data_IF_288491317392
#
_entry.id   IF_288491317392
#
_cell.length_a   1.000
_cell.length_b   1.000
_cell.length_c   1.000
_cell.angle_alpha   90.00
_cell.angle_beta   90.00
_cell.angle_gamma   90.00
#
_symmetry.space_group_name_H-M   'P 1'
#
loop_
_entity.id
_entity.type
_entity.pdbx_description
1 polymer ?
#
# COMPACT_ATOMS: atom_id res chain seq x y z
N UNK A 1 0.64 16.89 -23.27
CA UNK A 1 0.14 15.19 -24.12
C UNK A 1 0.43 13.83 -23.57
N UNK A 2 -0.02 13.12 -23.18
CA UNK A 2 -0.54 11.99 -22.48
C UNK A 2 1.16 11.06 -23.51
N UNK A 3 2.34 10.97 -22.46
CA UNK A 3 3.41 10.25 -22.70
C UNK A 3 2.83 9.15 -23.33
N UNK A 4 3.02 8.52 -24.84
CA UNK A 4 2.17 6.80 -24.84
C UNK A 4 2.87 5.84 -24.02
N UNK A 5 2.02 4.69 -23.00
CA UNK A 5 1.85 3.80 -22.38
C UNK A 5 3.37 2.85 -22.66
N UNK A 6 4.53 2.75 -22.21
CA UNK A 6 4.84 2.18 -23.39
C UNK A 6 4.99 0.34 -23.11
N UNK A 7 4.78 -0.21 -23.67
CA UNK A 7 4.11 -1.96 -23.65
C UNK A 7 5.63 -2.75 -24.22
N UNK A 8 5.59 -3.47 -23.17
CA UNK A 8 6.65 -4.42 -22.99
C UNK A 8 6.30 -6.41 -22.96
N UNK A 9 7.05 -7.24 -22.93
CA UNK A 9 6.03 -8.59 -23.10
C UNK A 9 7.02 -9.02 -21.96
N UNK A 10 6.14 -10.23 -21.61
CA UNK A 10 6.86 -11.24 -20.66
C UNK A 10 7.58 -11.92 -20.99
N UNK A 11 8.66 -12.21 -20.80
CA UNK A 11 9.92 -13.56 -21.18
C UNK A 11 10.04 -14.00 -20.50
N UNK A 12 9.78 -14.03 -19.25
CA UNK A 12 9.92 -15.19 -17.66
C UNK A 12 8.87 -15.19 -16.91
N UNK A 13 8.45 -16.03 -15.95
CA UNK A 13 7.53 -16.12 -14.58
C UNK A 13 8.06 -16.94 -13.77
N UNK A 14 8.28 -17.28 -12.90
CA UNK A 14 9.08 -17.86 -11.56
C UNK A 14 8.25 -16.95 -10.24
N UNK A 15 7.39 -17.89 -10.26
CA UNK A 15 6.41 -17.76 -9.24
C UNK A 15 5.91 -16.32 -9.24
N UNK A 16 6.57 -15.90 -8.08
CA UNK A 16 5.96 -13.98 -8.10
C UNK A 16 6.46 -13.05 -9.06
N UNK A 17 7.36 -13.94 -9.13
CA UNK A 17 8.94 -12.27 -9.91
C UNK A 17 8.17 -12.96 -11.66
N UNK A 18 8.24 -11.56 -12.54
CA UNK A 18 7.83 -11.78 -13.65
C UNK A 18 9.16 -10.47 -14.47
N UNK A 19 9.68 -11.54 -15.52
CA UNK A 19 10.66 -10.94 -16.73
C UNK A 19 9.77 -10.42 -17.66
N UNK A 20 10.09 -9.28 -17.91
CA UNK A 20 9.66 -8.72 -19.04
C UNK A 20 10.46 -7.93 -19.69
N UNK A 21 10.27 -7.68 -21.12
CA UNK A 21 11.04 -7.06 -22.08
C UNK A 21 10.39 -5.43 -22.95
N UNK A 22 11.33 -4.61 -22.72
CA UNK A 22 10.26 -3.36 -23.43
C UNK A 22 11.26 -3.09 -24.57
N UNK A 23 10.52 -2.93 -25.85
CA UNK A 23 11.28 -2.18 -26.96
C UNK A 23 11.44 -0.87 -27.19
N UNK A 24 11.72 0.07 -26.45
CA UNK A 24 12.08 1.29 -26.04
C UNK A 24 11.97 1.93 -24.55
N UNK A 25 11.81 3.14 -24.09
CA UNK A 25 12.37 3.25 -22.95
C UNK A 25 11.47 2.07 -21.65
N UNK A 26 13.07 2.37 -20.89
CA UNK A 26 12.49 1.33 -19.88
C UNK A 26 11.40 2.11 -18.55
N UNK A 27 10.44 1.29 -18.09
CA UNK A 27 10.22 1.58 -16.57
C UNK A 27 11.12 2.15 -15.50
N UNK A 28 10.56 3.39 -14.64
CA UNK A 28 11.46 3.34 -13.46
C UNK A 28 11.78 2.41 -12.66
N UNK A 29 12.20 2.26 -11.83
CA UNK A 29 12.11 1.30 -10.79
C UNK A 29 11.06 1.69 -9.43
N UNK A 30 10.03 0.70 -9.18
CA UNK A 30 9.07 0.88 -8.44
C UNK A 30 7.68 1.39 -9.40
N UNK A 31 7.99 1.66 -10.70
CA UNK A 31 6.75 1.33 -11.44
C UNK A 31 5.68 0.39 -11.40
N UNK A 32 4.35 0.65 -11.68
CA UNK A 32 3.76 0.04 -11.82
C UNK A 32 3.46 -0.39 -13.27
N UNK A 33 3.19 -1.57 -13.65
CA UNK A 33 3.05 -2.57 -14.74
C UNK A 33 1.51 -3.36 -14.58
N UNK A 34 1.06 -3.13 -15.34
CA UNK A 34 -0.43 -3.72 -15.32
C UNK A 34 -0.47 -4.77 -16.63
N UNK A 35 -1.10 -6.03 -16.20
CA UNK A 35 -1.50 -7.06 -17.42
C UNK A 35 -2.66 -7.60 -17.14
N UNK A 36 -3.26 -8.44 -18.11
CA UNK A 36 -4.56 -9.65 -18.17
C UNK A 36 -4.22 -10.55 -17.30
N UNK A 37 -4.87 -11.05 -16.34
CA UNK A 37 -4.52 -12.57 -15.91
C UNK A 37 -6.05 -13.04 -16.18
N UNK A 38 -6.55 -14.27 -17.11
CA UNK A 38 -7.73 -14.48 -17.00
C UNK A 38 -9.09 -13.85 -16.89
N UNK A 39 -8.82 -12.54 -17.66
CA UNK A 39 -9.50 -11.20 -17.36
C UNK A 39 -9.53 -10.44 -15.95
N UNK A 40 -8.23 -10.34 -15.11
CA UNK A 40 -8.57 -9.82 -13.98
C UNK A 40 -7.37 -9.32 -14.13
N UNK A 41 -7.36 -7.84 -13.87
CA UNK A 41 -6.42 -7.07 -13.84
C UNK A 41 -5.23 -7.23 -13.10
N UNK A 42 -3.89 -7.71 -13.43
CA UNK A 42 -2.47 -8.34 -12.54
C UNK A 42 -1.80 -6.53 -12.51
N UNK A 43 -1.29 -6.51 -11.12
CA UNK A 43 -0.32 -5.18 -11.04
C UNK A 43 1.10 -5.71 -10.88
N UNK A 44 2.11 -5.76 -11.67
CA UNK A 44 3.35 -6.11 -11.21
C UNK A 44 4.04 -4.43 -11.12
N UNK A 45 5.27 -4.52 -9.68
CA UNK A 45 5.84 -3.52 -9.46
C UNK A 45 7.63 -3.73 -9.96
N UNK A 46 8.20 -2.86 -10.36
CA UNK A 46 9.39 -3.00 -11.51
C UNK A 46 10.34 -2.83 -9.76
N UNK A 47 11.03 -4.22 -9.68
CA UNK A 47 12.33 -3.93 -8.41
C UNK A 47 13.51 -3.87 -9.60
N UNK A 48 13.92 -4.42 -10.68
CA UNK A 48 15.14 -4.17 -11.01
C UNK A 48 15.85 -4.05 -11.94
N UNK A 49 16.27 -3.37 -12.98
CA UNK A 49 16.56 -3.71 -14.42
C UNK A 49 17.94 -4.18 -14.57
N UNK A 50 17.35 -5.30 -15.71
CA UNK A 50 18.48 -6.52 -15.69
C UNK A 50 18.96 -6.44 -17.11
N UNK A 51 18.93 -5.18 -17.63
CA UNK A 51 19.84 -4.67 -18.85
C UNK A 51 19.12 -5.04 -20.50
N UNK A 52 19.39 -4.79 -21.36
CA UNK A 52 18.64 -5.60 -22.51
C UNK A 52 17.30 -5.04 -23.02
N UNK A 53 17.03 -3.86 -22.08
CA UNK A 53 15.64 -3.32 -22.06
C UNK A 53 14.62 -4.05 -21.17
N UNK A 54 15.35 -5.05 -20.39
CA UNK A 54 14.60 -6.13 -19.80
C UNK A 54 14.12 -5.72 -17.98
N UNK A 55 13.39 -5.62 -17.84
CA UNK A 55 12.92 -5.31 -15.85
C UNK A 55 12.63 -6.87 -15.38
N UNK A 56 12.98 -6.75 -14.05
CA UNK A 56 12.25 -7.62 -13.18
C UNK A 56 11.77 -6.89 -12.48
N UNK A 57 10.15 -7.65 -12.33
CA UNK A 57 8.84 -7.17 -11.50
C UNK A 57 8.78 -8.12 -10.65
N UNK A 58 7.92 -7.84 -9.56
CA UNK A 58 7.17 -8.58 -8.74
C UNK A 58 5.57 -8.54 -8.69
N UNK A 59 4.94 -9.39 -9.00
CA UNK A 59 3.49 -9.55 -8.97
C UNK A 59 2.83 -9.55 -7.83
N UNK A 60 1.70 -8.43 -7.80
CA UNK A 60 1.36 -8.18 -6.40
C UNK A 60 0.06 -9.10 -6.30
N UNK A 61 0.00 -10.02 -7.16
CA UNK A 61 -1.55 -11.17 -6.74
C UNK A 61 -0.91 -12.39 -7.82
N UNK A 62 -1.61 -13.41 -7.69
CA UNK A 62 -1.50 -14.69 -8.66
C UNK A 62 -0.77 -14.91 -9.72
N UNK A 63 0.17 -15.46 -10.14
CA UNK A 63 0.83 -15.48 -11.28
C UNK A 63 0.40 -16.73 -12.68
N UNK A 64 -0.20 -17.49 -11.89
CA UNK A 64 -0.92 -18.40 -12.38
C UNK A 64 -2.20 -17.92 -13.92
N UNK A 65 -1.63 -18.78 -14.78
CA UNK A 65 -1.69 -17.85 -16.24
C UNK A 65 -1.61 -17.22 -16.70
N UNK A 66 -0.79 -16.55 -16.12
CA UNK A 66 0.11 -15.65 -17.41
C UNK A 66 1.16 -16.40 -18.15
N UNK A 67 1.83 -16.36 -19.31
CA UNK A 67 2.18 -16.58 -20.39
C UNK A 67 3.24 -15.86 -20.90
N UNK A 68 4.32 -16.68 -21.84
CA UNK A 68 5.33 -15.85 -22.23
C UNK A 68 5.16 -15.26 -23.70
N UNK A 69 5.50 -14.10 -23.75
CA UNK A 69 4.47 -13.26 -24.90
C UNK A 69 3.49 -12.55 -24.94
N UNK A 70 2.85 -12.26 -23.24
CA UNK A 70 1.74 -12.19 -23.58
C UNK A 70 2.20 -9.99 -23.00
N UNK A 71 1.09 -9.20 -23.06
CA UNK A 71 1.64 -7.96 -23.08
C UNK A 71 1.58 -7.50 -22.02
N UNK A 72 2.21 -6.23 -21.63
CA UNK A 72 2.01 -5.45 -19.87
C UNK A 72 2.46 -3.79 -20.86
N UNK A 73 1.71 -3.35 -19.76
CA UNK A 73 1.45 -2.16 -19.95
C UNK A 73 2.14 -1.50 -18.90
N UNK A 74 2.94 -0.55 -19.42
CA UNK A 74 4.12 0.73 -17.98
C UNK A 74 2.70 1.71 -17.68
N UNK A 75 2.62 2.01 -16.67
CA UNK A 75 1.04 2.79 -16.02
C UNK A 75 2.37 4.26 -15.82
N UNK A 76 3.23 4.19 -16.04
CA UNK A 76 4.25 5.62 -15.68
C UNK A 76 4.13 6.16 -14.34
N UNK A 77 3.72 5.38 -13.63
CA UNK A 77 3.68 5.49 -12.34
C UNK A 77 3.82 4.54 -11.09
N UNK A 78 4.51 4.80 -9.88
CA UNK A 78 3.91 4.09 -8.76
C UNK A 78 2.77 2.75 -8.86
N UNK A 79 2.61 2.22 -7.76
CA UNK A 79 1.30 1.61 -7.25
C UNK A 79 1.11 2.59 -6.39
N UNK A 80 -0.05 3.25 -6.51
CA UNK A 80 -0.69 4.37 -5.25
C UNK A 80 -2.71 4.09 -4.76
N UNK A 81 -2.85 4.32 -4.31
CA UNK A 81 -3.97 3.84 -3.05
C UNK A 81 -4.79 4.86 -2.66
N UNK A 82 -5.82 4.34 -3.07
CA UNK A 82 -7.00 5.81 -2.23
C UNK A 82 -6.32 5.91 -0.64
N UNK A 83 -6.66 7.64 -0.36
CA UNK A 83 -6.11 8.09 0.92
C UNK A 83 -7.57 8.95 1.18
N UNK A 84 -7.47 9.22 2.30
CA UNK A 84 -8.37 10.25 3.07
C UNK A 84 -9.96 9.79 3.66
N UNK A 85 -10.73 10.50 4.37
CA UNK A 85 -12.27 10.33 4.74
C UNK A 85 -13.02 8.86 4.55
N UNK A 86 -12.80 8.61 3.16
CA UNK A 86 -13.65 7.92 2.01
C UNK A 86 -12.93 6.50 2.36
N UNK A 87 -11.70 6.14 2.73
CA UNK A 87 -11.27 5.10 2.99
C UNK A 87 -11.55 4.39 4.82
N UNK A 88 -12.06 5.21 5.57
CA UNK A 88 -12.06 5.13 7.00
C UNK A 88 -13.56 3.88 6.99
N UNK A 89 -12.75 2.56 7.67
CA UNK A 89 -13.83 1.49 7.98
C UNK A 89 -13.74 0.39 6.13
N UNK A 90 -13.23 0.90 5.49
CA UNK A 90 -12.95 0.22 4.64
C UNK A 90 -11.84 -1.04 4.09
N UNK A 91 -11.89 -2.07 3.14
CA UNK A 91 -10.67 -3.18 3.94
C UNK A 91 -10.40 -2.91 2.16
N UNK A 92 -8.83 -2.97 1.98
CA UNK A 92 -9.05 -2.70 0.41
C UNK A 92 -7.51 -3.90 0.25
N UNK A 93 -7.01 -4.40 -1.31
CA UNK A 93 -6.03 -4.99 -1.30
C UNK A 93 -4.73 -3.71 -1.05
N UNK A 94 -3.50 -4.53 -1.52
CA UNK A 94 -2.42 -3.98 -2.11
C UNK A 94 -2.31 -2.77 -2.93
N UNK A 95 -3.30 -3.30 -3.74
CA UNK A 95 -3.18 -2.10 -5.38
C UNK A 95 -4.08 -1.05 -4.77
N UNK A 96 -5.14 -1.22 -4.09
CA UNK A 96 -6.20 0.02 -3.30
C UNK A 96 -7.23 -0.40 -3.97
N UNK A 97 -7.58 -1.97 -4.55
CA UNK A 97 -9.45 -2.15 -4.79
C UNK A 97 -9.87 -2.47 -3.28
N UNK A 98 -11.06 -2.11 -3.46
CA UNK A 98 -12.32 -2.64 -2.69
C UNK A 98 -11.95 -4.31 -2.74
N UNK A 99 -12.40 -5.12 -1.42
CA UNK A 99 -12.70 -6.20 -0.90
C UNK A 99 -13.28 -6.56 -0.35
N UNK A 100 -14.03 -5.06 0.43
CA UNK A 100 -15.01 -5.50 1.36
C UNK A 100 -16.58 -5.80 1.19
N UNK A 101 -16.73 -5.60 -0.46
CA UNK A 101 -17.84 -5.81 -1.06
C UNK A 101 -19.23 -4.44 -1.15
N UNK A 102 -18.20 -3.22 -0.22
CA UNK A 102 -18.85 -2.48 0.07
C UNK A 102 -18.86 -1.13 -1.60
N UNK A 103 -18.58 -1.70 -2.41
CA UNK A 103 -18.23 -1.11 -3.63
C UNK A 103 -17.03 -0.23 -3.79
N UNK A 104 -17.09 0.44 -4.69
CA UNK A 104 -15.33 1.76 -5.19
C UNK A 104 -15.19 2.37 -3.92
N UNK A 105 -14.14 2.82 -3.92
CA UNK A 105 -14.02 4.00 -2.72
C UNK A 105 -13.40 5.27 -3.46
N UNK A 106 -14.90 6.21 -3.14
CA UNK A 106 -14.73 7.33 -3.87
C UNK A 106 -13.86 8.19 -2.95
N UNK A 107 -13.00 8.59 -3.69
CA UNK A 107 -11.88 9.34 -3.22
C UNK A 107 -10.79 9.56 -5.00
N UNK A 108 -11.02 11.06 -5.07
CA UNK A 108 -9.74 11.58 -5.82
C UNK A 108 -8.61 11.31 -5.51
N UNK A 109 -8.11 11.68 -3.72
CA UNK A 109 -7.01 11.55 -3.53
C UNK A 109 -6.17 10.28 -3.20
N UNK A 110 -5.04 10.02 -4.31
CA UNK A 110 -4.02 8.86 -4.33
C UNK A 110 -3.64 9.29 -3.81
N UNK A 111 -2.32 8.19 -3.14
CA UNK A 111 -0.80 8.12 -2.39
C UNK A 111 -0.21 6.94 -2.81
N UNK A 112 1.04 7.29 -3.93
CA UNK A 112 2.00 6.37 -3.87
C UNK A 112 2.32 5.25 -3.07
N UNK A 113 2.18 3.64 -2.49
CA UNK A 113 2.66 3.28 -1.66
C UNK A 113 4.15 3.50 -1.09
N UNK A 114 4.99 3.78 -2.23
CA UNK A 114 6.66 4.22 -1.49
C UNK A 114 6.45 5.72 -1.71
N UNK A 115 6.35 6.42 -0.30
CA UNK A 115 6.43 7.51 -0.24
C UNK A 115 7.67 8.26 0.75
N UNK A 116 8.20 9.13 0.17
CA UNK A 116 9.35 9.52 1.40
C UNK A 116 9.28 9.82 3.12
N UNK A 117 9.84 9.18 4.15
CA UNK A 117 9.61 9.83 5.47
C UNK A 117 9.35 11.34 5.22
N UNK A 118 8.80 11.63 6.13
CA UNK A 118 8.54 13.37 6.74
C UNK A 118 9.87 13.51 6.77
N UNK A 119 10.03 14.84 6.89
CA UNK A 119 11.35 15.59 6.97
C UNK A 119 11.32 16.17 8.39
N UNK A 120 12.46 16.69 9.12
CA UNK A 120 12.29 16.56 10.87
C UNK A 120 11.44 18.17 11.13
N UNK A 121 11.46 18.57 9.55
CA UNK A 121 10.89 20.09 10.33
C UNK A 121 8.82 19.89 10.00
N UNK A 122 8.97 18.79 9.55
CA UNK A 122 7.47 18.38 8.93
C UNK A 122 6.77 17.64 10.28
N UNK A 123 8.08 17.13 10.97
CA UNK A 123 7.69 16.09 12.20
C UNK A 123 6.82 17.34 13.77
N UNK A 124 5.73 16.77 14.14
CA UNK A 124 5.18 17.61 15.41
C UNK A 124 5.99 17.42 16.42
N UNK A 125 6.62 18.56 17.43
CA UNK A 125 7.49 18.19 18.30
C UNK A 125 5.97 18.58 19.44
N UNK A 126 5.27 18.80 19.35
CA UNK A 126 3.82 18.73 20.29
C UNK A 126 3.88 17.33 21.04
N UNK A 127 3.75 16.47 22.05
CA UNK A 127 3.08 15.04 22.48
C UNK A 127 1.90 15.81 22.59
N UNK A 128 1.25 14.85 21.87
CA UNK A 128 -0.29 14.28 22.48
C UNK A 128 -0.34 12.92 22.73
N UNK A 129 -1.33 12.85 23.68
CA UNK A 129 -1.72 11.43 24.37
C UNK A 129 -2.68 11.18 23.29
N UNK A 130 -2.91 9.95 22.98
CA UNK A 130 -4.03 9.11 22.95
C UNK A 130 -4.99 8.34 23.74
N UNK A 131 -6.24 8.80 23.74
CA UNK A 131 -6.70 8.41 24.54
C UNK A 131 -7.54 7.26 23.66
N UNK A 132 -7.35 6.26 24.84
CA UNK A 132 -7.27 4.75 23.96
C UNK A 132 -9.04 4.13 24.81
N UNK A 133 -9.46 5.07 25.68
CA UNK A 133 -10.97 4.64 26.30
C UNK A 133 -10.32 3.31 27.63
N UNK A 134 -9.27 2.75 27.43
CA UNK A 134 -9.02 1.74 27.99
C UNK A 134 -8.32 1.91 29.01
N UNK A 135 -8.88 2.04 30.49
CA UNK A 135 -8.95 2.99 31.90
C UNK A 135 -7.29 2.69 32.26
N UNK A 136 -6.68 1.78 32.75
CA UNK A 136 -5.71 0.94 32.96
C UNK A 136 -4.45 1.32 32.01
N UNK A 137 -4.21 1.62 30.53
CA UNK A 137 -3.67 2.34 29.56
C UNK A 137 -3.66 3.76 29.54
N UNK A 138 -5.15 4.41 29.84
CA UNK A 138 -4.89 5.80 29.52
C UNK A 138 -4.27 6.40 31.01
N UNK A 139 -4.71 5.62 32.08
CA UNK A 139 -4.24 5.89 33.43
C UNK A 139 -2.61 5.99 33.59
N UNK A 140 -1.93 4.86 33.90
CA UNK A 140 -0.97 3.60 34.24
C UNK A 140 0.21 3.94 32.70
N UNK A 141 -0.38 4.03 31.48
CA UNK A 141 0.41 3.33 30.40
C UNK A 141 0.03 4.49 29.34
N UNK A 142 0.10 5.75 29.48
CA UNK A 142 -0.74 6.50 28.27
C UNK A 142 0.55 6.66 26.61
N UNK A 143 -0.29 6.48 25.81
CA UNK A 143 0.20 6.00 24.43
C UNK A 143 0.50 7.61 23.91
N UNK A 144 1.48 8.13 23.24
CA UNK A 144 1.83 9.12 22.36
C UNK A 144 1.03 8.78 21.13
N UNK A 145 -0.15 9.65 20.19
CA UNK A 145 -0.14 10.25 19.28
C UNK A 145 1.29 10.02 18.35
N UNK A 146 1.42 9.33 17.61
CA UNK A 146 2.73 9.00 16.73
C UNK A 146 3.69 8.30 17.14
N UNK A 147 3.60 7.87 18.18
CA UNK A 147 4.59 6.85 19.04
C UNK A 147 4.49 5.46 18.44
N UNK A 148 5.49 4.70 18.76
CA UNK A 148 5.63 3.02 18.26
C UNK A 148 5.04 2.37 19.94
N UNK A 149 4.25 1.29 19.70
CA UNK A 149 3.92 0.74 20.83
C UNK A 149 4.23 -0.78 20.81
N UNK A 150 4.53 -1.13 21.45
CA UNK A 150 4.49 -2.91 21.60
C UNK A 150 3.76 -3.68 22.56
N UNK A 151 2.78 -4.84 22.04
CA UNK A 151 2.18 -5.43 23.25
C UNK A 151 2.79 -6.89 23.27
N UNK A 152 3.11 -6.79 24.20
CA UNK A 152 4.14 -8.22 24.50
C UNK A 152 3.16 -9.41 25.15
N UNK A 153 3.23 -10.78 24.70
CA UNK A 153 2.48 -11.47 25.88
C UNK A 153 2.37 -13.03 25.28
N UNK A 154 2.20 -14.45 26.15
CA UNK A 154 1.51 -15.54 25.37
C UNK A 154 0.37 -15.33 24.48
N UNK A 155 -0.19 -16.94 24.64
CA UNK A 155 -1.23 -17.18 23.39
C UNK A 155 -2.27 -17.18 24.54
N UNK A 156 -3.54 -16.52 24.25
CA UNK A 156 -4.53 -16.16 25.16
C UNK A 156 -5.01 -15.19 25.68
N UNK A 157 -4.04 -14.62 26.23
CA UNK A 157 -4.33 -13.31 27.04
C UNK A 157 -4.53 -12.16 26.86
N UNK A 158 -5.28 -12.23 26.02
CA UNK A 158 -6.32 -11.04 25.14
C UNK A 158 -5.40 -9.85 24.25
N UNK A 159 -4.17 -10.21 23.69
CA UNK A 159 -3.81 -8.81 22.84
C UNK A 159 -4.76 -8.55 21.74
N UNK A 160 -5.22 -9.33 21.03
CA UNK A 160 -5.90 -9.27 19.55
C UNK A 160 -7.19 -8.53 20.39
N UNK A 161 -7.93 -8.85 21.40
CA UNK A 161 -9.06 -8.15 21.74
C UNK A 161 -8.42 -6.67 22.45
N UNK A 162 -7.56 -6.44 22.69
CA UNK A 162 -7.06 -5.10 23.51
C UNK A 162 -6.88 -4.55 21.74
N UNK A 163 -5.86 -4.65 21.11
CA UNK A 163 -6.19 -4.26 19.57
C UNK A 163 -6.87 -3.72 19.16
N UNK A 164 -7.98 -4.72 18.83
CA UNK A 164 -9.40 -4.39 18.66
C UNK A 164 -10.23 -2.93 18.81
N UNK A 165 -10.16 -3.07 19.92
CA UNK A 165 -10.66 -2.33 21.21
C UNK A 165 -10.28 -1.00 20.80
N UNK A 166 -8.80 -0.56 21.00
CA UNK A 166 -8.34 0.34 20.30
C UNK A 166 -8.57 0.86 19.05
N UNK A 167 -8.36 -0.06 18.17
CA UNK A 167 -9.12 0.23 17.03
C UNK A 167 -10.22 1.07 16.72
N UNK A 168 -10.73 0.41 17.19
CA UNK A 168 -12.63 0.48 17.10
C UNK A 168 -12.99 2.31 18.01
N UNK A 169 -11.91 2.23 19.21
CA UNK A 169 -11.79 3.82 19.60
C UNK A 169 -11.34 5.16 19.15
N UNK A 170 -10.31 4.76 17.98
CA UNK A 170 -9.40 5.96 17.76
C UNK A 170 -9.79 6.24 16.51
N UNK A 171 -10.52 5.11 15.88
CA UNK A 171 -10.92 5.30 14.20
C UNK A 171 -11.83 6.37 13.42
N UNK A 172 -12.86 6.66 14.82
CA UNK A 172 -13.50 7.27 14.18
C UNK A 172 -13.76 9.07 14.71
N UNK A 173 -12.37 9.27 15.05
CA UNK A 173 -12.42 10.83 15.43
C UNK A 173 -11.71 11.08 13.68
N UNK A 174 -12.09 12.00 12.69
CA UNK A 174 -11.39 12.57 11.67
C UNK A 174 -10.41 13.34 12.21
N UNK A 175 -9.30 12.81 11.06
CA UNK A 175 -7.97 14.07 11.89
C UNK A 175 -7.93 15.75 11.13
N UNK A 176 -7.51 16.44 12.11
CA UNK A 176 -7.68 17.75 11.27
C UNK A 176 -6.93 17.87 10.19
N UNK A 177 -7.32 18.69 9.17
CA UNK A 177 -7.30 18.60 7.89
C UNK A 177 -5.36 19.25 7.19
N UNK A 178 -4.98 19.55 8.27
CA UNK A 178 -3.27 19.59 7.35
C UNK A 178 -2.20 18.75 8.45
N UNK A 179 -2.28 17.39 8.72
CA UNK A 179 -1.38 16.45 9.13
C UNK A 179 -1.51 15.62 8.33
N UNK A 180 -0.19 14.98 7.36
CA UNK A 180 -0.05 13.64 7.27
C UNK A 180 -0.29 12.48 7.70
N UNK A 181 -1.66 11.78 7.36
CA UNK A 181 -1.75 10.62 8.28
C UNK A 181 -0.55 9.52 7.58
N UNK A 182 -0.01 9.12 8.73
CA UNK A 182 1.15 8.17 8.13
C UNK A 182 -0.23 6.52 7.83
N UNK A 183 0.15 5.90 7.13
CA UNK A 183 -0.62 5.04 7.04
C UNK A 183 -0.12 3.60 8.46
N UNK A 184 -1.02 2.85 8.82
CA UNK A 184 -0.88 2.07 9.54
C UNK A 184 0.14 1.01 9.04
N UNK A 185 1.71 0.93 9.82
CA UNK A 185 2.28 -0.11 9.27
C UNK A 185 1.58 -1.67 9.75
N UNK A 186 1.62 -2.15 8.67
CA UNK A 186 1.12 -3.71 8.38
C UNK A 186 2.03 -4.51 9.73
#
# INVERSE_FOLDING_TARGET
MAKAKATGKITQVIGAVVDVQFDGELPEILNALETDNNGKRLVLEVAQHLGENSVRAIAMDATEGLVRGQDVVNTGAQISVPVGDATLGRIMNVTGDPVDEKGPVETKDRRAIHGDAPEFEEQSTATEILTTGIKVIDLLAPYTKGGKIGLFGGAGVGKTVLISSMIKTVLPTPAPPNRPILPPLV
#
